data_IF_550904630171
#
_entry.id   IF_550904630171
#
_cell.length_a   1.000
_cell.length_b   1.000
_cell.length_c   1.000
_cell.angle_alpha   90.00
_cell.angle_beta   90.00
_cell.angle_gamma   90.00
#
_symmetry.space_group_name_H-M   'P 1'
#
loop_
_entity.id
_entity.type
_entity.pdbx_description
1 polymer ?
#
# COMPACT_ATOMS: atom_id res chain seq x y z
N UNK A 1 -8.99 -2.45 6.54
CA UNK A 1 -7.73 -1.19 5.93
C UNK A 1 -7.11 -2.00 4.43
N UNK A 2 -6.73 -1.25 3.72
CA UNK A 2 -6.44 -0.96 3.05
C UNK A 2 -4.63 -0.29 2.88
N UNK A 3 -3.59 -1.19 2.38
CA UNK A 3 -2.59 -0.88 2.68
C UNK A 3 -1.53 -0.07 1.62
N UNK A 4 -0.96 0.46 1.73
CA UNK A 4 0.21 1.37 0.56
C UNK A 4 1.70 0.24 0.31
N UNK A 5 1.70 -0.07 -0.51
CA UNK A 5 3.12 -0.38 -0.61
C UNK A 5 3.95 0.01 -2.02
N UNK A 6 4.89 -0.11 -2.27
CA UNK A 6 6.16 -0.18 -3.22
C UNK A 6 5.18 -0.56 -4.60
N UNK A 7 4.55 -0.24 -5.80
CA UNK A 7 3.98 -0.42 -6.93
C UNK A 7 4.65 -1.59 -7.47
N UNK A 8 5.41 -1.71 -7.97
CA UNK A 8 6.35 -2.90 -8.01
C UNK A 8 6.55 -3.98 -7.54
N UNK A 9 6.43 -4.08 -6.13
CA UNK A 9 6.67 -5.02 -5.37
C UNK A 9 5.53 -5.58 -5.11
N UNK A 10 4.44 -4.83 -4.81
CA UNK A 10 3.11 -4.95 -4.75
C UNK A 10 2.12 -5.68 -6.08
N UNK A 11 3.13 -5.31 -7.46
CA UNK A 11 2.31 -6.05 -8.64
C UNK A 11 2.79 -7.44 -8.76
N UNK A 12 4.35 -7.39 -8.57
CA UNK A 12 5.26 -9.16 -8.29
C UNK A 12 4.38 -10.13 -7.78
N UNK A 13 3.99 -9.44 -5.46
CA UNK A 13 3.65 -10.22 -4.71
C UNK A 13 1.77 -10.90 -5.30
N UNK A 14 1.68 -9.82 -5.82
CA UNK A 14 0.06 -10.34 -6.52
C UNK A 14 0.08 -11.49 -7.33
N UNK A 15 0.77 -11.67 -8.33
CA UNK A 15 0.93 -12.74 -9.57
C UNK A 15 2.07 -13.55 -8.64
N UNK A 16 3.46 -13.66 -7.58
CA UNK A 16 3.82 -14.68 -7.08
C UNK A 16 3.12 -14.93 -5.72
N UNK A 17 2.12 -14.52 -5.40
CA UNK A 17 1.42 -15.00 -4.15
C UNK A 17 2.01 -14.50 -2.69
N UNK A 18 3.03 -13.72 -2.70
CA UNK A 18 4.26 -13.92 -1.89
C UNK A 18 3.83 -12.38 -0.92
N UNK A 19 4.35 -12.69 0.79
CA UNK A 19 4.14 -11.72 1.65
C UNK A 19 5.30 -10.84 1.24
N UNK A 20 4.21 -9.34 1.51
CA UNK A 20 4.80 -7.65 1.35
C UNK A 20 4.60 -7.10 2.78
N UNK A 21 5.51 -5.62 2.67
CA UNK A 21 5.59 -4.97 4.09
C UNK A 21 4.82 -3.47 3.58
N UNK A 22 4.06 -3.10 4.47
CA UNK A 22 3.30 -1.78 3.91
C UNK A 22 4.18 -0.76 4.14
N UNK A 23 3.76 0.01 4.14
CA UNK A 23 4.59 2.01 4.35
C UNK A 23 4.22 1.94 6.22
N UNK A 24 3.12 1.34 6.55
CA UNK A 24 3.01 1.29 8.24
C UNK A 24 3.38 0.26 8.71
N UNK A 25 4.37 -0.58 8.21
CA UNK A 25 5.19 -2.12 8.38
C UNK A 25 4.44 -3.26 8.67
N UNK A 26 3.25 -3.04 8.45
CA UNK A 26 2.30 -4.53 8.31
C UNK A 26 3.05 -5.66 7.34
N UNK A 27 2.83 -6.46 7.43
CA UNK A 27 3.45 -7.67 6.72
C UNK A 27 2.16 -8.44 6.07
N UNK A 28 1.90 -8.59 5.00
CA UNK A 28 0.65 -9.23 4.17
C UNK A 28 0.91 -10.05 3.22
N UNK A 29 -0.08 -10.88 2.29
CA UNK A 29 -0.06 -11.15 0.85
C UNK A 29 -1.51 -10.76 0.02
N UNK A 30 -1.27 -9.90 -0.65
CA UNK A 30 -2.55 -9.25 -1.57
C UNK A 30 -2.93 -10.58 -2.31
N UNK A 31 -4.08 -10.46 -1.76
CA UNK A 31 -5.33 -11.40 -2.23
C UNK A 31 -7.07 -10.96 -2.54
N UNK A 32 -6.99 -9.50 -1.93
CA UNK A 32 -8.15 -8.85 -2.65
C UNK A 32 -8.09 -8.08 -2.68
N UNK A 33 -9.58 -7.63 -3.91
CA UNK A 33 -9.61 -5.91 -3.62
C UNK A 33 -9.26 -5.26 -3.08
N UNK A 34 -8.43 -4.10 -2.43
CA UNK A 34 -8.60 -3.10 -2.10
C UNK A 34 -9.13 -1.59 -2.19
N UNK A 35 -10.18 -1.68 -2.83
CA UNK A 35 -11.07 -0.62 -2.93
C UNK A 35 -12.02 -0.84 -2.03
N UNK A 36 -12.24 -2.00 -1.87
CA UNK A 36 -13.54 -2.19 -0.96
C UNK A 36 -13.36 -1.78 0.57
N UNK A 37 -12.08 -1.14 1.12
CA UNK A 37 -11.82 -1.03 2.34
C UNK A 37 -11.14 0.15 2.72
N UNK A 38 -11.49 1.21 3.52
CA UNK A 38 -10.88 2.02 3.87
C UNK A 38 -9.31 2.16 3.91
N UNK A 39 -8.64 3.47 3.59
CA UNK A 39 -7.21 2.99 3.77
C UNK A 39 -6.29 3.44 5.31
N UNK A 40 -5.41 2.47 5.35
CA UNK A 40 -4.58 2.42 6.96
C UNK A 40 -4.60 3.86 6.53
N UNK A 41 -4.78 4.68 8.34
CA UNK A 41 -4.74 6.06 8.51
C UNK A 41 -2.95 6.13 8.36
N UNK A 42 -2.10 5.01 9.38
CA UNK A 42 -0.81 5.61 9.03
C UNK A 42 -0.02 5.33 7.60
N UNK A 43 -0.57 4.55 6.57
CA UNK A 43 -0.18 4.30 5.44
C UNK A 43 -0.62 5.98 4.50
N UNK A 44 -2.02 6.35 4.99
CA UNK A 44 -1.79 7.74 4.37
C UNK A 44 -1.16 8.63 4.53
N UNK A 45 -1.29 9.09 6.14
CA UNK A 45 0.01 9.90 6.62
C UNK A 45 1.20 9.62 5.69
N UNK A 46 1.80 8.89 6.02
CA UNK A 46 3.34 8.43 5.31
C UNK A 46 3.10 8.68 4.27
N UNK A 47 1.80 8.60 3.11
CA UNK A 47 1.71 9.26 1.61
C UNK A 47 1.65 10.11 1.53
N UNK A 48 0.64 10.99 2.16
CA UNK A 48 0.56 12.66 2.47
C UNK A 48 2.10 13.38 2.74
N UNK A 49 2.89 12.68 3.49
CA UNK A 49 4.11 13.09 3.68
C UNK A 49 5.16 13.16 2.61
N UNK A 50 5.12 12.04 1.99
CA UNK A 50 5.50 11.83 0.45
C UNK A 50 5.58 12.61 -0.60
N UNK A 51 4.30 12.93 -0.93
CA UNK A 51 4.24 14.05 -1.97
C UNK A 51 4.24 15.38 -1.15
N UNK A 52 5.93 16.09 -1.64
CA UNK A 52 5.65 17.29 -2.20
C UNK A 52 4.41 17.75 -2.98
N UNK A 53 4.02 18.81 -2.27
CA UNK A 53 3.33 19.97 -2.91
C UNK A 53 2.87 19.32 -4.52
N UNK A 54 1.24 19.10 -4.73
CA UNK A 54 0.98 19.36 -5.68
C UNK A 54 1.19 20.00 -7.23
N UNK A 55 1.17 18.64 -8.17
CA UNK A 55 1.25 18.98 -9.57
C UNK A 55 0.19 19.55 -9.58
N UNK A 56 -0.42 20.95 -9.99
CA UNK A 56 -1.57 21.81 -10.04
C UNK A 56 -2.13 21.07 -11.52
#
# INVERSE_FOLDING_TARGET
>A
FSHYARKDELTEAMVMGTPIVALCGKVWVPSRDPQKYPVCPVCKEIWESLSPDDDG
#
